data_IF_741165809517
#
_entry.id   IF_741165809517
#
_cell.length_a   1.000
_cell.length_b   1.000
_cell.length_c   1.000
_cell.angle_alpha   90.00
_cell.angle_beta   90.00
_cell.angle_gamma   90.00
#
_symmetry.space_group_name_H-M   'P 1'
#
loop_
_entity.id
_entity.type
_entity.pdbx_description
1 polymer ?
#
# COMPACT_ATOMS: atom_id res chain seq x y z
N UNK A 1 -4.61 -12.17 -13.07
CA UNK A 1 -5.32 -12.20 -11.97
C UNK A 1 -5.10 -11.13 -10.96
N UNK A 2 -5.74 -10.46 -9.83
CA UNK A 2 -5.19 -9.48 -8.82
C UNK A 2 -5.35 -10.22 -7.36
N UNK A 3 -4.41 -9.95 -7.04
CA UNK A 3 -4.21 -10.61 -5.42
C UNK A 3 -4.74 -9.47 -4.59
N UNK A 4 -5.32 -9.16 -4.06
CA UNK A 4 -5.37 -7.89 -2.36
C UNK A 4 -5.09 -8.23 -1.50
N UNK A 5 -3.90 -7.86 -1.08
CA UNK A 5 -3.32 -7.86 0.32
C UNK A 5 -3.95 -7.18 1.20
N UNK A 6 -4.01 -7.26 2.51
CA UNK A 6 -4.81 -6.14 3.34
C UNK A 6 -4.69 -7.06 4.71
N UNK A 7 -3.22 -6.76 5.43
CA UNK A 7 -2.89 -6.52 6.82
C UNK A 7 -3.93 -5.75 7.59
N UNK A 8 -4.15 -6.08 8.78
CA UNK A 8 -5.46 -5.81 9.02
C UNK A 8 -5.24 -5.69 10.78
N UNK A 9 -5.73 -4.66 11.69
CA UNK A 9 -5.54 -4.64 12.78
C UNK A 9 -6.95 -4.76 13.30
N UNK A 10 -7.81 -3.60 12.62
CA UNK A 10 -8.91 -3.32 13.33
C UNK A 10 -10.06 -3.94 12.61
N UNK A 11 -10.66 -4.77 12.92
CA UNK A 11 -11.53 -6.00 12.76
C UNK A 11 -12.72 -5.16 11.94
N UNK A 12 -13.43 -4.51 12.65
CA UNK A 12 -14.53 -3.90 12.14
C UNK A 12 -14.57 -2.56 10.59
N UNK A 13 -13.28 -2.21 10.72
CA UNK A 13 -12.51 -1.90 9.50
C UNK A 13 -12.36 -2.42 8.58
N UNK A 14 -11.63 -3.40 8.48
CA UNK A 14 -11.61 -4.83 7.87
C UNK A 14 -12.67 -5.55 6.81
N UNK A 15 -13.79 -5.81 8.06
CA UNK A 15 -14.81 -5.99 7.52
C UNK A 15 -15.64 -5.24 6.49
N UNK A 16 -15.51 -3.93 6.70
CA UNK A 16 -15.96 -2.76 5.87
C UNK A 16 -14.91 -2.50 4.37
N UNK A 17 -13.64 -2.71 4.97
CA UNK A 17 -13.02 -2.41 3.67
C UNK A 17 -13.60 -3.54 2.28
N UNK A 18 -13.58 -4.65 3.38
CA UNK A 18 -13.75 -6.27 2.17
C UNK A 18 -14.93 -6.18 1.29
N UNK A 19 -16.30 -5.31 2.68
CA UNK A 19 -17.59 -5.31 1.89
C UNK A 19 -17.17 -4.43 0.91
N UNK A 20 -16.89 -2.95 0.93
CA UNK A 20 -17.04 -2.50 -0.06
C UNK A 20 -15.69 -3.06 -1.63
N UNK A 21 -15.06 -3.83 -1.29
CA UNK A 21 -14.14 -4.06 -2.52
C UNK A 21 -15.13 -5.55 -2.88
N UNK A 22 -15.84 -6.28 -2.28
CA UNK A 22 -16.66 -7.15 -3.26
C UNK A 22 -17.92 -6.80 -4.05
N UNK A 23 -18.41 -5.31 -3.27
CA UNK A 23 -19.57 -4.23 -4.03
C UNK A 23 -18.59 -3.89 -5.35
N UNK A 24 -17.29 -3.48 -5.20
CA UNK A 24 -17.11 -2.89 -6.48
C UNK A 24 -15.96 -3.19 -7.28
N UNK A 25 -15.44 -4.56 -7.72
CA UNK A 25 -14.56 -5.22 -8.13
C UNK A 25 -14.63 -6.14 -8.34
N UNK A 26 -14.16 -7.12 -9.40
CA UNK A 26 -14.56 -8.66 -9.36
C UNK A 26 -13.01 -8.87 -9.84
N UNK A 27 -12.60 -10.31 -10.03
CA UNK A 27 -11.65 -11.05 -11.18
C UNK A 27 -10.17 -10.84 -9.80
N UNK A 28 -10.46 -10.82 -8.52
CA UNK A 28 -9.34 -11.10 -7.57
C UNK A 28 -9.77 -12.15 -6.79
N UNK A 29 -8.86 -12.20 -5.90
CA UNK A 29 -8.76 -13.07 -4.32
C UNK A 29 -8.53 -11.85 -3.76
N UNK A 30 -8.61 -12.22 -2.02
CA UNK A 30 -8.12 -11.42 -1.19
C UNK A 30 -7.56 -12.32 -0.06
N UNK A 31 -6.03 -11.85 -0.06
CA UNK A 31 -5.31 -12.17 0.86
C UNK A 31 -5.14 -11.76 1.87
N UNK A 32 -5.38 -12.23 3.14
CA UNK A 32 -5.50 -10.91 4.08
C UNK A 32 -5.35 -11.83 5.47
N UNK A 33 -4.48 -10.92 7.08
CA UNK A 33 -4.44 -11.60 8.03
C UNK A 33 -4.09 -10.20 9.04
N UNK A 34 -4.52 -10.72 10.28
CA UNK A 34 -4.65 -9.82 11.38
C UNK A 34 -2.85 -9.97 11.67
N UNK A 35 -2.64 -8.76 12.04
CA UNK A 35 -1.36 -8.70 12.75
C UNK A 35 -1.70 -8.67 14.55
N UNK A 36 -1.72 -9.66 14.56
CA UNK A 36 -2.24 -9.59 16.68
C UNK A 36 -0.62 -9.61 17.16
N UNK A 37 0.53 -10.12 16.72
CA UNK A 37 2.18 -9.92 16.97
C UNK A 37 2.27 -8.20 16.59
N UNK A 38 1.65 -7.57 16.39
CA UNK A 38 2.25 -5.89 15.93
C UNK A 38 3.37 -5.79 15.05
N UNK A 39 3.52 -6.52 14.17
CA UNK A 39 5.38 -7.15 13.52
C UNK A 39 5.44 -5.50 12.62
N UNK A 40 4.24 -4.71 12.08
CA UNK A 40 4.11 -4.04 11.44
C UNK A 40 3.93 -4.41 9.63
N UNK A 41 3.40 -3.29 9.03
CA UNK A 41 2.68 -3.09 8.05
C UNK A 41 3.33 -3.55 6.91
N UNK A 42 4.71 -3.52 6.85
CA UNK A 42 5.57 -3.85 5.87
C UNK A 42 6.01 -5.31 5.99
N UNK A 43 6.09 -5.98 7.46
CA UNK A 43 6.31 -7.41 7.35
C UNK A 43 5.19 -8.13 6.92
N UNK A 44 4.03 -7.61 7.49
CA UNK A 44 3.29 -8.41 6.86
C UNK A 44 2.48 -8.51 5.55
N UNK A 45 2.54 -7.11 4.70
CA UNK A 45 2.67 -6.67 3.42
C UNK A 45 4.00 -7.93 2.85
N UNK A 46 4.69 -8.37 2.85
CA UNK A 46 5.83 -9.24 2.45
C UNK A 46 4.76 -10.54 2.54
N UNK A 47 4.45 -10.91 3.93
CA UNK A 47 3.91 -12.27 4.00
C UNK A 47 2.48 -12.59 3.44
N UNK A 48 1.86 -11.64 3.15
CA UNK A 48 0.85 -11.49 2.30
C UNK A 48 1.19 -11.90 0.90
N UNK A 49 2.09 -10.85 -0.01
CA UNK A 49 2.62 -11.21 -0.56
C UNK A 49 3.04 -12.52 -0.97
N UNK A 50 3.93 -13.46 -0.28
CA UNK A 50 4.27 -15.06 -0.19
C UNK A 50 3.29 -15.78 -0.46
N UNK A 51 2.08 -15.73 -0.17
CA UNK A 51 0.83 -16.32 -0.25
C UNK A 51 -0.28 -15.96 -1.45
N UNK A 52 0.39 -14.96 -2.23
CA UNK A 52 -0.69 -14.31 -3.11
C UNK A 52 -0.41 -15.17 -4.97
N UNK A 53 -1.09 -15.29 -5.77
CA UNK A 53 -1.23 -16.07 -6.56
C UNK A 53 -1.24 -15.22 -7.71
N UNK A 54 -2.01 -13.62 -7.38
CA UNK A 54 -2.24 -12.87 -8.68
C UNK A 54 -0.63 -12.48 -9.46
N UNK A 55 -0.68 -12.07 -10.54
CA UNK A 55 0.41 -11.19 -11.35
C UNK A 55 0.16 -9.82 -11.15
N UNK A 56 -0.85 -9.26 -10.50
CA UNK A 56 -0.76 -7.78 -9.69
C UNK A 56 -1.34 -7.95 -8.46
N UNK A 57 -0.28 -7.06 -7.60
CA UNK A 57 -1.24 -7.21 -5.89
C UNK A 57 -1.60 -5.92 -5.96
N UNK A 58 -2.58 -5.59 -4.91
CA UNK A 58 -3.37 -4.59 -4.95
C UNK A 58 -3.31 -4.78 -3.37
N UNK A 59 -2.57 -3.82 -2.79
CA UNK A 59 -2.54 -3.16 -1.13
C UNK A 59 -3.22 -2.22 -0.78
N UNK A 60 -4.04 -2.48 0.08
CA UNK A 60 -4.83 -1.48 1.39
C UNK A 60 -5.01 -1.62 2.46
N UNK A 61 -4.80 -0.82 3.00
CA UNK A 61 -5.16 -0.72 4.40
C UNK A 61 -6.28 -1.38 4.98
N UNK A 62 -6.65 -1.43 6.20
CA UNK A 62 -7.68 -2.18 6.67
C UNK A 62 -9.17 -1.01 7.30
N UNK A 63 -8.35 0.21 7.08
CA UNK A 63 -9.60 1.77 6.78
C UNK A 63 -9.77 2.41 5.65
N UNK A 64 -9.57 1.65 4.34
CA UNK A 64 -9.64 1.69 3.02
C UNK A 64 -10.94 1.71 2.51
N UNK A 65 -12.05 2.61 1.59
CA UNK A 65 -13.40 2.45 1.02
C UNK A 65 -13.20 2.79 -0.17
N UNK A 66 -12.59 1.06 -0.93
CA UNK A 66 -12.44 1.26 -2.46
C UNK A 66 -14.32 1.87 -3.22
N UNK A 67 -13.86 2.59 -4.19
CA UNK A 67 -14.75 3.59 -5.20
C UNK A 67 -14.93 2.10 -5.95
N UNK A 68 -16.36 2.27 -6.61
CA UNK A 68 -16.69 1.59 -7.90
C UNK A 68 -15.64 1.75 -9.11
N UNK A 69 -14.89 0.79 -9.74
CA UNK A 69 -14.09 0.21 -10.72
C UNK A 69 -12.91 1.02 -10.26
N UNK A 70 -12.35 0.86 -9.12
CA UNK A 70 -10.94 0.81 -8.90
C UNK A 70 -10.04 -0.17 -9.16
N UNK A 71 -10.36 -0.82 -9.17
CA UNK A 71 -9.36 -2.26 -10.03
C UNK A 71 -9.44 -2.15 -11.47
N UNK A 72 -10.56 -1.62 -11.98
CA UNK A 72 -10.39 -1.31 -13.58
C UNK A 72 -9.73 -0.29 -13.87
N UNK A 73 -9.91 0.85 -13.45
CA UNK A 73 -9.46 2.27 -13.75
C UNK A 73 -7.79 2.11 -13.09
N UNK A 74 -7.35 0.92 -12.45
CA UNK A 74 -6.01 1.42 -12.15
C UNK A 74 -4.80 0.04 -12.89
N UNK A 75 -6.26 -1.14 -13.44
CA UNK A 75 -5.17 -1.57 -15.12
C UNK A 75 -5.29 -0.96 -16.33
N UNK A 76 -6.43 0.06 -16.79
CA UNK A 76 -6.03 1.12 -17.59
C UNK A 76 -4.94 1.94 -17.59
N UNK A 77 -4.65 2.57 -16.01
CA UNK A 77 -3.59 3.46 -15.82
C UNK A 77 -2.42 2.49 -15.70
N UNK A 78 -2.26 1.06 -15.67
CA UNK A 78 -0.88 0.25 -15.25
C UNK A 78 -0.72 0.14 -17.29
N UNK A 79 -1.57 -0.13 -17.99
CA UNK A 79 -1.57 -0.25 -19.18
C UNK A 79 -0.74 0.71 -20.11
N UNK A 80 -0.51 1.76 -19.17
CA UNK A 80 -0.23 3.42 -19.86
C UNK A 80 1.57 3.19 -19.52
N UNK A 81 1.87 2.59 -19.14
CA UNK A 81 3.53 2.30 -18.42
C UNK A 81 4.20 1.43 -19.53
N UNK A 82 4.96 1.98 -19.51
CA UNK A 82 6.53 1.57 -20.29
C UNK A 82 6.24 -0.36 -20.07
N UNK A 83 6.05 -1.12 -21.51
CA UNK A 83 5.65 -2.54 -20.99
C UNK A 83 4.62 -2.89 -20.49
N UNK A 84 3.20 -2.05 -20.05
CA UNK A 84 2.08 -2.67 -19.44
C UNK A 84 2.41 -3.39 -17.67
N UNK A 85 3.53 -2.61 -17.18
CA UNK A 85 3.75 -3.37 -15.30
C UNK A 85 4.42 -2.09 -15.21
N UNK A 86 4.47 -2.01 -13.99
CA UNK A 86 4.90 -0.75 -13.29
C UNK A 86 4.23 -0.85 -11.32
N UNK A 87 4.14 0.19 -10.83
CA UNK A 87 3.26 0.51 -10.07
C UNK A 87 2.71 1.89 -10.75
N UNK A 88 1.13 1.45 -9.53
CA UNK A 88 0.07 2.21 -10.12
C UNK A 88 -0.44 2.90 -8.18
N UNK A 89 -0.24 4.27 -8.49
CA UNK A 89 -0.68 4.81 -7.20
C UNK A 89 -2.67 4.66 -6.69
N UNK A 90 -3.03 4.35 -6.26
CA UNK A 90 -4.97 5.07 -5.83
C UNK A 90 -4.82 5.80 -5.21
N UNK A 91 -6.36 6.85 -5.74
CA UNK A 91 -6.43 7.97 -5.07
C UNK A 91 -6.87 7.68 -4.06
N UNK A 92 -6.17 8.27 -3.10
CA UNK A 92 -7.19 8.09 -1.53
C UNK A 92 -8.01 8.79 -1.16
N UNK A 93 -8.01 10.14 -1.78
CA UNK A 93 -8.17 11.52 -2.09
C UNK A 93 -7.79 12.70 -0.79
N UNK A 94 -6.55 12.42 -0.60
CA UNK A 94 -6.13 13.16 0.12
C UNK A 94 -5.23 14.29 -0.54
N UNK A 95 -5.24 14.48 -1.81
CA UNK A 95 -5.01 15.34 -2.37
C UNK A 95 -3.23 15.19 -2.65
N UNK A 96 -2.90 13.74 -2.51
CA UNK A 96 -1.12 14.12 -2.60
C UNK A 96 -1.09 12.85 -3.73
N UNK A 97 -0.46 12.78 -4.15
CA UNK A 97 -0.02 11.57 -5.45
C UNK A 97 1.40 10.75 -4.85
N UNK A 98 1.35 10.29 -3.42
CA UNK A 98 2.03 9.37 -2.57
C UNK A 98 1.15 8.34 -2.56
N UNK A 99 1.22 6.94 -2.98
CA UNK A 99 0.45 5.35 -3.21
C UNK A 99 0.19 4.93 -1.99
N UNK A 100 0.11 5.91 -0.80
CA UNK A 100 -0.45 5.16 0.07
C UNK A 100 -1.27 3.51 -0.01
N UNK A 101 -1.58 3.45 -0.94
CA UNK A 101 -2.82 2.28 -1.48
C UNK A 101 -2.25 2.42 -2.76
N UNK A 102 -2.33 1.23 -3.42
CA UNK A 102 -1.23 0.82 -4.97
C UNK A 102 -2.14 -0.50 -5.55
N UNK A 103 -1.60 -0.45 -6.59
CA UNK A 103 -1.80 -1.74 -7.70
C UNK A 103 0.14 -2.06 -8.05
N UNK A 104 0.91 -3.19 -7.88
CA UNK A 104 1.85 -2.95 -8.63
C UNK A 104 1.57 -4.51 -9.36
N UNK A 105 2.84 -4.41 -10.18
CA UNK A 105 3.09 -5.85 -10.82
C UNK A 105 4.31 -6.72 -9.96
N UNK A 106 3.83 -7.84 -9.91
CA UNK A 106 5.18 -8.85 -9.30
C UNK A 106 6.44 -8.61 -10.30
N UNK A 107 6.58 -8.02 -11.38
CA UNK A 107 7.42 -8.13 -11.83
C UNK A 107 8.32 -6.82 -11.51
N UNK A 108 7.68 -5.92 -10.67
CA UNK A 108 8.97 -5.14 -9.58
C UNK A 108 9.59 -5.89 -8.64
N UNK A 109 9.27 -6.68 -8.15
CA UNK A 109 9.51 -7.59 -6.74
C UNK A 109 10.98 -8.12 -7.13
N UNK A 110 11.63 -8.55 -8.11
CA UNK A 110 13.47 -8.41 -8.44
C UNK A 110 14.21 -7.25 -8.25
N UNK A 111 13.61 -6.17 -8.98
CA UNK A 111 14.02 -4.84 -8.59
C UNK A 111 14.42 -3.93 -7.19
N UNK A 112 12.77 -4.81 -6.72
CA UNK A 112 12.49 -3.87 -4.98
C UNK A 112 13.42 -4.93 -4.32
N UNK A 113 14.82 -6.10 -4.26
CA UNK A 113 14.82 -6.83 -3.50
C UNK A 113 14.13 -7.72 -3.13
N UNK A 114 12.81 -7.67 -3.54
CA UNK A 114 12.00 -9.20 -3.32
C UNK A 114 10.68 -8.87 -2.16
N UNK A 115 10.82 -7.55 -2.06
CA UNK A 115 9.88 -7.02 -1.31
C UNK A 115 8.95 -5.61 -1.67
N UNK A 116 7.94 -5.12 -1.49
CA UNK A 116 7.61 -4.11 -2.39
C UNK A 116 7.83 -2.82 -1.38
N UNK A 117 7.39 -3.42 0.32
CA UNK A 117 7.84 -2.49 1.34
C UNK A 117 9.17 -3.23 2.23
N UNK A 118 10.15 -2.14 1.81
CA UNK A 118 11.65 -3.12 2.92
C UNK A 118 11.13 -2.94 4.26
N UNK A 119 11.62 -4.05 4.40
CA UNK A 119 11.26 -4.84 6.18
C UNK A 119 11.86 -3.88 7.11
N UNK A 120 12.69 -3.62 7.22
CA UNK A 120 13.32 -2.62 7.92
C UNK A 120 12.51 -1.12 8.40
N UNK A 121 11.27 -1.35 8.08
CA UNK A 121 10.43 0.25 8.42
C UNK A 121 9.51 -0.90 9.11
N UNK A 122 8.78 -0.10 10.42
CA UNK A 122 7.97 -0.25 11.23
C UNK A 122 6.40 -0.16 10.55
N UNK A 123 6.48 0.91 9.71
CA UNK A 123 4.76 1.77 9.18
C UNK A 123 5.32 2.72 8.68
N UNK A 124 5.77 4.00 8.50
CA UNK A 124 6.06 5.30 8.13
C UNK A 124 7.34 5.00 6.37
N UNK A 125 7.03 6.10 5.58
CA UNK A 125 8.09 5.60 4.66
C UNK A 125 8.32 4.45 3.63
N UNK A 126 7.66 3.56 3.72
CA UNK A 126 7.76 2.85 3.22
C UNK A 126 6.96 2.66 1.64
N UNK A 127 5.88 3.60 1.74
CA UNK A 127 5.37 3.78 0.67
C UNK A 127 6.20 4.91 -0.15
N UNK A 128 6.81 5.39 0.15
CA UNK A 128 7.23 6.84 -0.32
C UNK A 128 9.06 6.04 -1.18
N UNK A 129 9.47 5.59 -0.15
CA UNK A 129 10.41 4.62 -0.48
C UNK A 129 10.48 3.71 -2.16
N UNK A 130 9.08 3.03 -1.96
CA UNK A 130 8.25 2.28 -3.15
C UNK A 130 8.44 3.27 -4.35
N UNK A 131 7.53 4.51 -4.20
CA UNK A 131 7.69 5.67 -4.77
C UNK A 131 8.41 6.07 -5.25
N UNK A 132 9.73 6.35 -4.56
CA UNK A 132 10.62 7.06 -5.16
C UNK A 132 11.69 6.17 -6.39
N UNK A 133 11.60 5.20 -5.73
CA UNK A 133 12.16 3.36 -6.46
C UNK A 133 11.37 3.56 -8.11
N UNK A 134 9.84 3.22 -8.11
CA UNK A 134 9.62 3.14 -9.17
C UNK A 134 9.18 4.56 -9.80
N UNK A 135 9.04 5.84 -9.27
CA UNK A 135 9.20 7.12 -10.32
C UNK A 135 10.62 7.00 -11.02
N UNK A 136 11.84 6.92 -10.18
CA UNK A 136 13.13 6.73 -10.65
C UNK A 136 13.31 5.78 -11.60
N UNK A 137 12.51 4.65 -11.96
CA UNK A 137 12.39 3.37 -13.24
C UNK A 137 11.19 3.95 -14.01
N UNK A 138 11.19 5.47 -14.32
CA UNK A 138 9.67 5.23 -15.08
C UNK A 138 8.75 4.40 -14.84
N UNK A 139 8.20 4.09 -13.97
CA UNK A 139 7.51 2.46 -13.32
C UNK A 139 6.23 2.59 -12.55
N UNK A 140 6.09 4.39 -12.39
CA UNK A 140 5.25 5.11 -11.92
C UNK A 140 4.02 5.60 -12.46
N UNK A 141 3.08 5.50 -12.33
CA UNK A 141 1.89 6.42 -12.34
C UNK A 141 0.76 6.59 -11.44
N UNK A 142 0.27 7.63 -11.08
CA UNK A 142 -0.75 7.99 -9.53
C UNK A 142 -2.28 8.02 -10.61
N UNK A 143 -3.16 6.92 -10.36
CA UNK A 143 -4.59 7.50 -11.46
C UNK A 143 -5.89 8.03 -10.22
N UNK A 144 -5.96 8.98 -10.90
CA UNK A 144 -6.79 10.08 -10.33
C UNK A 144 -8.30 9.23 -10.22
N UNK A 145 -8.48 8.37 -11.35
CA UNK A 145 -9.97 7.22 -11.38
C UNK A 145 -10.18 6.38 -10.75
N UNK A 146 -8.98 5.66 -9.91
CA UNK A 146 -8.46 4.42 -9.34
C UNK A 146 -9.20 5.02 -7.97
N UNK A 147 -9.88 5.13 -7.33
CA UNK A 147 -10.52 5.57 -5.71
C UNK A 147 -10.35 4.78 -4.87
N UNK A 148 -9.81 4.78 -4.22
CA UNK A 148 -10.10 4.18 -2.94
C UNK A 148 -9.71 4.83 -1.24
N UNK A 149 -10.76 5.74 -1.00
CA UNK A 149 -11.19 6.95 0.60
C UNK A 149 -10.44 6.08 1.45
N UNK A 150 -9.86 6.84 1.94
CA UNK A 150 -8.86 6.33 3.08
C UNK A 150 -10.05 7.21 4.35
N UNK A 151 -10.27 5.80 5.66
CA UNK A 151 -10.52 6.35 6.32
C UNK A 151 -10.17 6.60 7.24
N UNK A 152 -9.64 7.62 7.57
CA UNK A 152 -8.42 7.95 8.09
C UNK A 152 -8.64 9.04 9.03
N UNK A 153 -8.54 9.53 10.52
CA UNK A 153 -9.25 10.40 11.16
C UNK A 153 -8.55 11.70 11.12
N UNK A 154 -7.51 11.50 10.56
CA UNK A 154 -6.33 13.12 10.37
C UNK A 154 -6.99 13.50 9.11
N UNK A 155 -7.39 12.82 7.82
CA UNK A 155 -7.85 13.88 7.42
C UNK A 155 -9.70 13.59 7.00
N UNK A 156 -10.12 13.07 8.26
CA UNK A 156 -11.05 14.21 8.51
C UNK A 156 -10.84 15.26 9.59
N UNK A 157 -9.86 15.74 9.89
CA UNK A 157 -9.10 16.38 11.10
C UNK A 157 -9.98 16.20 12.60
N UNK A 158 -9.86 15.02 12.67
CA UNK A 158 -10.22 14.20 14.13
C UNK A 158 -9.27 13.78 14.38
N UNK A 159 -9.31 13.96 16.25
CA UNK A 159 -8.05 13.81 16.75
C UNK A 159 -7.77 12.20 16.78
N UNK A 160 -6.94 11.57 16.69
CA UNK A 160 -6.63 10.59 16.91
C UNK A 160 -6.67 9.36 18.07
N UNK A 161 -7.14 9.12 18.44
CA UNK A 161 -7.53 8.42 19.42
C UNK A 161 -7.36 7.07 19.68
N UNK A 162 -7.11 6.58 18.44
CA UNK A 162 -7.11 4.61 17.97
C UNK A 162 -5.71 4.79 18.64
N UNK A 163 -5.77 3.71 19.39
CA UNK A 163 -4.43 3.37 19.94
C UNK A 163 -3.05 2.48 18.81
N UNK A 164 -3.47 2.05 18.34
CA UNK A 164 -2.80 1.55 17.29
C UNK A 164 -1.82 2.79 16.12
N UNK A 165 -3.22 3.77 15.87
CA UNK A 165 -2.22 4.80 15.36
C UNK A 165 -1.44 5.67 16.03
N UNK A 166 -1.73 5.44 17.21
CA UNK A 166 -1.19 6.82 18.11
C UNK A 166 0.12 5.62 18.45
N UNK A 167 0.37 4.34 18.23
CA UNK A 167 1.93 4.04 18.14
C UNK A 167 2.12 4.35 17.42
N UNK A 168 1.95 3.59 15.77
CA UNK A 168 2.68 4.01 14.76
C UNK A 168 2.91 5.16 14.23
N UNK A 169 2.35 6.05 14.76
CA UNK A 169 2.80 7.69 14.42
C UNK A 169 3.42 8.03 15.86
N UNK A 170 4.01 7.50 17.18
CA UNK A 170 4.64 7.69 17.63
C UNK A 170 5.98 8.34 17.34
N UNK A 171 6.66 9.67 17.91
CA UNK A 171 7.85 10.17 17.33
C UNK A 171 9.07 9.01 17.19
N UNK A 172 8.91 7.90 18.45
CA UNK A 172 10.31 6.94 18.24
C UNK A 172 9.93 5.77 16.86
N UNK A 173 8.74 5.56 16.79
CA UNK A 173 8.71 4.70 15.43
C UNK A 173 8.82 5.83 14.25
N UNK A 174 8.65 6.24 14.09
CA UNK A 174 8.50 7.61 12.95
C UNK A 174 9.96 8.29 12.65
N UNK A 175 10.13 8.50 13.90
CA UNK A 175 11.61 9.13 13.92
C UNK A 175 12.57 8.18 13.71
N UNK A 176 13.11 6.57 13.73
CA UNK A 176 13.42 5.78 13.38
C UNK A 176 12.84 5.15 12.00
N UNK A 177 11.83 4.90 11.53
CA UNK A 177 11.52 5.00 9.82
C UNK A 177 12.01 6.29 8.65
N UNK A 178 12.27 7.41 9.37
CA UNK A 178 12.82 8.58 9.01
C UNK A 178 13.99 8.67 8.83
N UNK A 179 14.85 8.03 9.46
CA UNK A 179 16.31 8.01 9.51
C UNK A 179 16.47 6.66 8.44
N UNK A 180 15.84 5.74 8.42
CA UNK A 180 15.80 4.57 7.84
C UNK A 180 15.95 4.63 6.12
N UNK A 181 14.86 6.12 6.04
CA UNK A 181 14.75 6.83 4.84
C UNK A 181 15.47 7.20 4.11
N UNK A 182 16.11 8.17 4.88
CA UNK A 182 17.83 8.89 4.64
C UNK A 182 18.49 8.08 4.72
N UNK A 183 19.41 6.82 5.11
CA UNK A 183 20.10 5.85 5.03
C UNK A 183 20.05 5.43 3.40
N UNK A 184 18.56 5.01 3.35
CA UNK A 184 18.56 4.03 2.23
C UNK A 184 18.36 4.82 1.07
N UNK A 185 17.92 6.13 0.72
CA UNK A 185 17.83 7.10 -0.26
C UNK A 185 19.36 7.24 -0.26
N UNK A 186 20.61 7.65 0.82
CA UNK A 186 22.22 7.74 0.69
C UNK A 186 22.51 6.43 0.07
N UNK A 187 22.21 5.39 -0.12
CA UNK A 187 23.05 4.01 -0.53
C UNK A 187 22.23 3.51 -1.52
N UNK A 188 21.64 4.56 -3.04
CA UNK A 188 20.69 4.50 -3.73
C UNK A 188 19.97 3.05 -3.49
N UNK A 189 19.11 2.78 -2.54
CA UNK A 189 17.79 2.04 -1.83
C UNK A 189 18.81 0.17 -2.22
N UNK A 190 20.09 0.12 -1.91
CA UNK A 190 21.18 -0.81 -1.67
C UNK A 190 20.70 -1.12 -0.10
N UNK A 191 20.57 -2.60 0.25
CA UNK A 191 20.50 -3.28 1.58
C UNK A 191 21.77 -2.86 2.01
#
# INVERSE_FOLDING_TARGET
MISIVIPWIRKAKFKRCVKMIKANATGFEIVSKEDRRRIGCPKMVKKLVARSIGEYICFLGDDTLPQPGFLKYALEDMAKLPGGWGLVGLNDLTGRTLPTHWLASVKLLPLLGGEFFHTGYNHCCCDRELHEICDGLGKFIYSQKAVVKHDHPILRGEPITDPDYLRVYSPEIRGADQQLLKLRRANNWKT
#
